data_IF_207612306316
#
_entry.id   IF_207612306316
#
_cell.length_a   1.000
_cell.length_b   1.000
_cell.length_c   1.000
_cell.angle_alpha   90.00
_cell.angle_beta   90.00
_cell.angle_gamma   90.00
#
_symmetry.space_group_name_H-M   'P 1'
#
loop_
_entity.id
_entity.type
_entity.pdbx_description
1 polymer ?
#
# COMPACT_ATOMS: atom_id res chain seq x y z
N UNK A 1 5.99 -6.22 -7.94
CA UNK A 1 5.24 -4.97 -8.30
C UNK A 1 4.58 -5.02 -6.67
N UNK A 2 3.61 -4.08 -6.68
CA UNK A 2 2.83 -3.64 -5.48
C UNK A 2 1.31 -3.90 -5.85
N UNK A 3 0.63 -4.51 -4.75
CA UNK A 3 -1.19 -4.84 -5.11
C UNK A 3 -1.84 -3.50 -5.41
N UNK A 4 -2.20 -3.33 -6.38
CA UNK A 4 -3.38 -2.39 -6.10
C UNK A 4 -4.86 -2.41 -5.60
N UNK A 5 -5.38 -2.99 -5.65
CA UNK A 5 -6.74 -3.29 -5.58
C UNK A 5 -7.24 -3.03 -3.90
N UNK A 6 -6.01 -3.73 -3.24
CA UNK A 6 -6.29 -4.11 -1.40
C UNK A 6 -5.74 -2.96 -0.90
N UNK A 7 -4.62 -2.59 -1.55
CA UNK A 7 -3.99 -1.31 -0.96
C UNK A 7 -4.55 0.44 -1.65
N UNK A 8 -5.75 0.30 -1.46
CA UNK A 8 -6.75 1.29 -2.38
C UNK A 8 -7.42 1.78 -0.88
N UNK A 9 -7.99 3.53 -1.02
CA UNK A 9 -8.59 4.13 -0.06
C UNK A 9 -9.50 2.91 0.24
N UNK A 10 -10.07 3.11 -1.24
CA UNK A 10 -11.54 3.02 -1.23
C UNK A 10 -11.58 2.00 -2.86
N UNK A 11 -12.63 1.10 -3.56
CA UNK A 11 -13.01 1.08 -4.26
C UNK A 11 -13.46 1.86 -5.37
N UNK A 12 -13.83 2.39 -6.44
CA UNK A 12 -14.40 3.30 -7.28
C UNK A 12 -15.70 3.00 -8.01
N UNK A 13 -16.07 1.13 -8.11
CA UNK A 13 -16.47 0.66 -8.15
C UNK A 13 -17.21 -0.14 -7.35
N UNK A 14 -18.84 -0.78 -7.51
CA UNK A 14 -19.23 -1.84 -6.74
C UNK A 14 -18.48 -3.18 -7.07
N UNK A 15 -18.47 -3.94 -6.18
CA UNK A 15 -17.67 -5.29 -6.69
C UNK A 15 -18.90 -6.70 -5.95
N UNK A 16 -19.04 -7.39 -6.89
CA UNK A 16 -19.64 -8.72 -6.65
C UNK A 16 -19.55 -9.21 -5.13
N UNK A 17 -20.48 -9.81 -4.41
CA UNK A 17 -20.05 -10.73 -3.48
C UNK A 17 -19.43 -11.94 -3.65
N UNK A 18 -18.41 -12.18 -2.68
CA UNK A 18 -17.16 -12.94 -2.62
C UNK A 18 -15.90 -12.63 -3.72
N UNK A 19 -16.02 -11.57 -4.26
CA UNK A 19 -14.67 -11.10 -5.41
C UNK A 19 -13.24 -10.99 -4.69
N UNK A 20 -12.56 -11.71 -4.91
CA UNK A 20 -10.92 -12.00 -4.81
C UNK A 20 -10.61 -10.37 -4.21
N UNK A 21 -11.05 -9.64 -4.53
CA UNK A 21 -10.33 -8.02 -4.41
C UNK A 21 -10.77 -7.48 -3.34
N UNK A 22 -12.16 -7.63 -3.01
CA UNK A 22 -13.29 -7.45 -1.43
C UNK A 22 -12.47 -8.25 -0.29
N UNK A 23 -12.01 -9.42 -0.58
CA UNK A 23 -11.39 -10.08 0.21
C UNK A 23 -10.31 -10.19 0.72
N UNK A 24 -9.11 -9.34 -0.24
CA UNK A 24 -7.75 -9.09 0.26
C UNK A 24 -8.10 -7.60 0.97
N UNK A 25 -8.90 -6.49 -0.31
CA UNK A 25 -9.18 -5.46 0.48
C UNK A 25 -9.66 -5.54 1.84
N UNK A 26 -10.34 -6.57 2.72
CA UNK A 26 -10.85 -6.30 3.68
C UNK A 26 -9.72 -7.57 4.64
N UNK A 27 -8.80 -7.93 4.10
CA UNK A 27 -7.75 -8.60 4.87
C UNK A 27 -6.77 -7.54 5.34
N UNK A 28 -6.43 -6.60 4.16
CA UNK A 28 -5.84 -5.15 4.13
C UNK A 28 -6.56 -3.75 5.52
N UNK A 29 -7.24 -4.28 5.94
CA UNK A 29 -8.20 -3.32 6.68
C UNK A 29 -6.73 -2.68 7.88
N UNK A 30 -6.16 -3.39 8.54
CA UNK A 30 -5.30 -3.13 9.62
C UNK A 30 -3.66 -1.91 9.17
N UNK A 31 -3.58 -2.33 8.08
CA UNK A 31 -3.00 -1.85 6.91
C UNK A 31 -3.35 -0.39 6.92
N UNK A 32 -4.12 0.00 6.37
CA UNK A 32 -4.80 0.78 5.92
C UNK A 32 -5.36 1.70 7.54
N UNK A 33 -5.78 1.21 8.33
CA UNK A 33 -5.88 1.75 9.63
C UNK A 33 -4.36 2.38 9.87
N UNK A 34 -3.03 1.67 9.70
CA UNK A 34 -2.22 2.29 10.12
C UNK A 34 -1.64 3.71 8.67
N UNK A 35 -1.66 3.25 7.64
CA UNK A 35 -1.65 4.47 6.97
C UNK A 35 -2.57 5.79 6.86
N UNK A 36 -3.61 5.46 7.50
CA UNK A 36 -4.58 6.75 8.08
C UNK A 36 -4.00 7.05 9.54
N UNK A 37 -3.12 6.53 10.45
CA UNK A 37 -2.54 7.14 11.66
C UNK A 37 -1.69 7.88 11.25
N UNK A 38 -0.44 7.65 10.24
CA UNK A 38 0.67 7.86 9.13
C UNK A 38 0.40 9.59 8.17
N UNK A 39 -0.96 9.40 8.25
CA UNK A 39 -1.31 10.58 7.38
C UNK A 39 -1.15 10.11 6.14
N UNK A 40 -0.50 9.11 5.46
CA UNK A 40 -0.95 8.50 4.27
C UNK A 40 -1.68 7.94 3.81
N UNK A 41 -1.18 8.06 2.00
CA UNK A 41 -2.20 6.94 1.36
C UNK A 41 -1.45 5.14 1.56
N UNK A 42 -2.85 4.44 2.07
CA UNK A 42 -2.26 3.46 1.84
C UNK A 42 -1.72 2.72 0.66
N UNK A 43 -1.36 2.95 -0.78
CA UNK A 43 -0.54 2.75 -1.91
C UNK A 43 0.86 3.47 -1.57
N UNK A 44 1.32 5.10 -1.05
CA UNK A 44 1.85 5.47 -0.90
C UNK A 44 2.84 4.41 0.40
N UNK A 45 2.01 4.18 1.35
CA UNK A 45 3.15 3.52 1.87
C UNK A 45 3.36 2.51 1.78
N UNK A 46 2.78 1.42 0.90
CA UNK A 46 3.03 -0.09 0.29
C UNK A 46 4.26 0.61 -0.67
N UNK A 47 3.85 1.64 -1.12
CA UNK A 47 5.13 1.90 -1.97
C UNK A 47 7.02 1.76 -1.49
N UNK A 48 6.58 2.96 -0.56
CA UNK A 48 7.38 3.27 0.70
C UNK A 48 8.21 2.17 0.94
N UNK A 49 7.27 0.97 1.33
CA UNK A 49 7.67 0.03 2.20
C UNK A 49 8.50 -1.41 1.35
N UNK A 50 7.85 -1.11 -0.04
CA UNK A 50 8.81 -2.02 -0.81
C UNK A 50 10.15 -1.67 -1.56
N UNK A 51 10.26 -0.06 -1.13
CA UNK A 51 11.33 0.21 -1.70
C UNK A 51 12.41 0.29 -0.36
N UNK A 52 11.91 -0.08 0.85
CA UNK A 52 12.39 -0.81 2.26
C UNK A 52 13.33 -2.02 2.17
N UNK A 53 12.70 -2.57 1.67
CA UNK A 53 12.87 -4.20 1.43
C UNK A 53 14.49 -4.62 0.66
N UNK A 54 15.54 -5.31 1.75
CA UNK A 54 16.57 -5.47 1.05
C UNK A 54 16.45 -6.29 0.16
N UNK A 55 17.65 -5.93 -0.84
CA UNK A 55 17.67 -6.72 -2.68
C UNK A 55 16.64 -5.97 -3.75
N UNK A 56 15.41 -5.40 -3.09
CA UNK A 56 14.65 -4.97 -4.16
C UNK A 56 15.66 -3.66 -5.11
N UNK A 57 16.02 -3.81 -6.13
CA UNK A 57 16.69 -3.06 -7.34
C UNK A 57 15.65 -2.82 -8.39
N UNK A 58 14.14 -2.74 -8.21
CA UNK A 58 13.05 -1.69 -8.96
C UNK A 58 11.61 -2.40 -8.31
N UNK A 59 10.53 -1.16 -8.38
CA UNK A 59 9.32 -1.54 -8.23
C UNK A 59 9.05 -1.45 -9.13
N UNK A 60 7.91 -2.08 -9.72
CA UNK A 60 6.84 -2.06 -10.57
C UNK A 60 5.39 -1.51 -10.05
N UNK A 61 4.71 -0.54 -10.65
CA UNK A 61 3.61 0.07 -10.06
C UNK A 61 2.73 0.49 -11.31
N UNK A 62 1.38 0.37 -10.82
CA UNK A 62 0.12 0.85 -11.61
C UNK A 62 -0.60 1.65 -11.32
N UNK A 63 -0.54 2.36 -12.23
CA UNK A 63 -1.74 3.96 -12.01
C UNK A 63 -2.47 4.45 -12.92
N UNK A 64 -4.10 4.61 -12.27
CA UNK A 64 -4.48 4.71 -13.60
C UNK A 64 -4.87 6.23 -14.44
N UNK A 65 -4.08 7.31 -13.32
CA UNK A 65 -4.21 8.64 -13.59
C UNK A 65 -2.78 9.30 -13.32
N UNK A 66 -2.80 10.63 -13.65
CA UNK A 66 -1.46 11.11 -13.68
C UNK A 66 -1.30 12.27 -12.22
N UNK A 67 -2.67 11.51 -11.26
CA UNK A 67 -2.87 12.03 -9.82
C UNK A 67 -1.31 11.31 -8.85
N UNK A 68 -2.05 9.79 -9.05
CA UNK A 68 -1.22 9.00 -8.54
C UNK A 68 -0.31 8.35 -9.01
N UNK A 69 0.43 8.89 -10.12
CA UNK A 69 1.44 8.79 -10.16
C UNK A 69 2.40 9.94 -10.12
N UNK A 70 1.94 11.04 -9.79
CA UNK A 70 2.67 11.68 -9.29
C UNK A 70 2.19 11.43 -7.54
N UNK A 71 1.72 11.07 -6.73
CA UNK A 71 1.93 10.45 -5.29
C UNK A 71 2.88 9.37 -4.84
N UNK A 72 2.83 8.58 -6.26
CA UNK A 72 4.05 7.46 -6.24
C UNK A 72 5.34 8.02 -6.41
N UNK A 73 5.30 9.58 -7.16
CA UNK A 73 6.65 10.26 -7.30
C UNK A 73 7.25 10.48 -5.81
N UNK A 74 6.21 11.46 -5.25
CA UNK A 74 6.37 12.06 -3.87
C UNK A 74 6.45 10.92 -3.18
N UNK A 75 6.16 10.10 -3.02
CA UNK A 75 6.45 8.68 -1.94
C UNK A 75 7.84 8.40 -2.06
N UNK A 76 8.62 7.91 -3.12
CA UNK A 76 9.91 7.74 -3.89
C UNK A 76 10.30 8.79 -3.16
N UNK A 77 10.49 9.95 -3.48
CA UNK A 77 11.23 11.27 -3.20
C UNK A 77 11.11 10.97 -1.60
N UNK A 78 10.40 10.86 -0.86
CA UNK A 78 10.41 10.54 0.53
C UNK A 78 11.11 9.49 0.84
N UNK A 79 11.19 8.67 0.37
CA UNK A 79 12.28 7.62 0.54
C UNK A 79 12.03 6.21 1.25
N UNK A 80 12.53 5.01 1.40
CA UNK A 80 12.55 4.59 2.57
C UNK A 80 12.18 4.24 3.87
N UNK A 81 11.30 3.44 4.50
CA UNK A 81 10.73 3.43 5.80
C UNK A 81 11.60 3.46 7.12
N UNK A 82 11.99 3.63 8.08
CA UNK A 82 12.81 3.50 8.69
C UNK A 82 12.17 2.03 9.03
N UNK A 83 13.15 1.65 10.29
CA UNK A 83 12.89 -0.16 10.85
C UNK A 83 11.70 0.13 11.66
N UNK A 84 11.10 1.26 11.96
CA UNK A 84 10.20 0.83 13.30
C UNK A 84 9.10 0.92 12.44
N UNK A 85 8.81 1.65 11.13
CA UNK A 85 7.88 1.69 10.04
C UNK A 85 7.52 0.55 9.82
N UNK A 86 8.89 -0.35 9.06
CA UNK A 86 8.38 -1.44 8.67
C UNK A 86 8.25 -3.07 9.48
N UNK A 87 8.47 -2.28 11.21
CA UNK A 87 8.26 -3.71 11.55
C UNK A 87 6.21 -3.00 12.08
N UNK A 88 5.80 -2.52 12.02
CA UNK A 88 4.52 -1.72 12.46
C UNK A 88 3.96 -2.43 10.82
N UNK A 89 4.10 -2.14 9.70
CA UNK A 89 3.74 -2.56 8.32
C UNK A 89 3.63 -4.08 8.69
N UNK A 90 5.06 -4.58 9.10
CA UNK A 90 4.76 -6.23 9.12
C UNK A 90 3.33 -6.75 9.92
N UNK A 91 3.42 -6.49 11.06
CA UNK A 91 2.93 -6.19 12.57
C UNK A 91 1.07 -6.28 11.80
N UNK A 92 0.75 -5.62 11.22
CA UNK A 92 0.01 -5.04 10.51
C UNK A 92 -0.92 -6.05 9.54
N UNK A 93 -0.04 -6.87 9.11
CA UNK A 93 -0.41 -7.87 7.66
C UNK A 93 -0.30 -9.04 8.26
N UNK A 94 0.46 -9.22 9.28
CA UNK A 94 0.42 -10.91 10.41
C UNK A 94 -0.99 -11.26 10.63
N UNK A 95 -1.62 -12.41 10.36
CA UNK A 95 -2.91 -12.99 10.81
C UNK A 95 -2.03 -13.90 12.31
N UNK A 96 -3.07 -13.76 13.57
CA UNK A 96 -2.73 -14.10 14.35
C UNK A 96 -3.60 -15.54 14.44
#
# INVERSE_FOLDING_TARGET
>A
AVQAGALTDRFDRDLPEGHADRIDYDRAARFRELARELRESPASLAHRYALSMPGVATVVLGVKNRVELRECLEAERRGALDGELVRRVDASVRER
#
